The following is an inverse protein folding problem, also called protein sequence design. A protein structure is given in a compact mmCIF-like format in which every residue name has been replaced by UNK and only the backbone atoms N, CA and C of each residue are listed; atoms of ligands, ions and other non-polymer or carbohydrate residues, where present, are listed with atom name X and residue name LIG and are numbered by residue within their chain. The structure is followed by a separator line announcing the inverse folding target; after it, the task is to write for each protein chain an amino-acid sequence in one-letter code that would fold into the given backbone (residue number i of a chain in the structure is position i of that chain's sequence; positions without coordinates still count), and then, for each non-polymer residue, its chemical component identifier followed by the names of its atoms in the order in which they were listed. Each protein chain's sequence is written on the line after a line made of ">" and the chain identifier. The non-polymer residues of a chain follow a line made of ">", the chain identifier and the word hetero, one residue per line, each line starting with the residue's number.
data_IF_654419689841
#
_entry.id   IF_654419689841
#
_cell.length_a   1.000
_cell.length_b   1.000
_cell.length_c   1.000
_cell.angle_alpha   90.00
_cell.angle_beta   90.00
_cell.angle_gamma   90.00
#
_symmetry.space_group_name_H-M   'P 1'
#
loop_
_entity.id
_entity.type
_entity.pdbx_description
1 polymer ?
#
# COMPACT_ATOMS: atom_id res chain seq x y z
N UNK A 1 15.22 -3.92 -4.81
CA UNK A 1 13.33 -3.56 -4.50
C UNK A 1 13.32 -2.20 -4.65
N UNK A 2 11.95 -1.71 -5.06
CA UNK A 2 11.48 -0.66 -4.91
C UNK A 2 11.57 -0.24 -3.58
N UNK A 3 11.40 1.26 -3.87
CA UNK A 3 11.27 2.37 -2.49
C UNK A 3 10.23 3.05 -2.58
N UNK A 4 9.45 3.84 -1.81
CA UNK A 4 8.56 4.25 -1.78
C UNK A 4 8.92 5.85 -2.90
N UNK A 5 9.94 6.39 -2.77
CA UNK A 5 10.60 7.29 -3.60
C UNK A 5 10.54 7.57 -5.01
N UNK A 6 10.32 5.77 -5.56
CA UNK A 6 9.96 5.49 -7.03
C UNK A 6 8.58 5.48 -7.22
N UNK A 7 7.69 6.25 -5.94
CA UNK A 7 6.37 6.66 -6.27
C UNK A 7 6.04 8.22 -6.20
N UNK A 8 5.69 8.49 -7.12
CA UNK A 8 5.11 9.94 -7.49
C UNK A 8 3.63 10.28 -6.86
N UNK A 9 3.64 10.53 -5.16
CA UNK A 9 1.69 10.31 -4.31
C UNK A 9 1.06 11.87 -5.19
N UNK A 10 -0.03 11.50 -5.56
CA UNK A 10 -0.75 12.58 -6.71
C UNK A 10 -1.67 13.40 -5.59
N UNK A 11 -2.44 12.37 -5.77
CA UNK A 11 -3.43 13.00 -4.43
C UNK A 11 -4.29 11.79 -3.39
N UNK A 12 -4.90 12.55 -2.46
CA UNK A 12 -5.36 11.40 -1.24
C UNK A 12 -6.98 10.78 -1.67
N UNK A 13 -6.86 9.70 -2.14
CA UNK A 13 -8.21 9.61 -2.76
C UNK A 13 -9.48 8.46 -1.84
N UNK A 14 -8.72 8.23 -0.37
CA UNK A 14 -9.50 7.47 0.48
C UNK A 14 -8.90 8.04 2.11
N UNK A 15 -9.57 7.80 3.24
CA UNK A 15 -9.12 7.81 4.48
C UNK A 15 -10.34 6.62 5.01
N UNK A 16 -9.78 5.98 6.00
CA UNK A 16 -10.49 5.23 7.10
C UNK A 16 -9.90 4.71 8.02
N UNK A 17 -10.41 3.58 9.18
CA UNK A 17 -9.75 3.37 10.09
C UNK A 17 -8.42 2.67 9.94
N UNK A 18 -8.46 1.76 9.00
CA UNK A 18 -7.04 1.38 9.23
C UNK A 18 -6.03 2.26 8.10
N UNK A 19 -6.22 3.23 7.58
CA UNK A 19 -5.30 4.14 6.90
C UNK A 19 -5.36 5.43 5.95
N UNK A 20 -4.38 5.82 5.34
CA UNK A 20 -4.87 6.25 4.19
C UNK A 20 -4.52 6.06 2.45
N UNK A 21 -5.35 6.13 1.48
CA UNK A 21 -5.05 6.03 0.52
C UNK A 21 -4.83 7.09 -0.77
N UNK A 22 -3.95 6.80 -1.66
CA UNK A 22 -3.34 8.02 -2.48
C UNK A 22 -3.62 7.70 -3.79
N UNK A 23 -3.89 8.01 -4.86
CA UNK A 23 -3.01 7.96 -5.89
C UNK A 23 -1.39 8.30 -6.15
N UNK A 24 -1.29 7.81 -6.79
CA UNK A 24 -0.07 7.57 -7.31
C UNK A 24 0.20 7.24 -8.88
N UNK A 25 1.76 7.40 -8.86
CA UNK A 25 2.08 6.96 -10.38
C UNK A 25 3.50 6.26 -10.15
N UNK A 26 4.00 4.94 -10.37
CA UNK A 26 5.51 4.83 -10.64
C UNK A 26 6.43 5.49 -11.61
N UNK A 27 7.10 6.17 -11.18
CA UNK A 27 8.34 7.16 -11.73
C UNK A 27 8.90 5.83 -13.17
N UNK A 28 9.17 4.45 -12.85
CA UNK A 28 10.02 3.82 -13.92
C UNK A 28 8.64 3.41 -15.28
N UNK A 29 7.71 3.23 -14.80
CA UNK A 29 6.86 2.19 -15.27
C UNK A 29 5.55 3.23 -16.14
N UNK A 30 5.23 4.37 -15.45
CA UNK A 30 4.74 5.74 -15.69
C UNK A 30 2.85 5.02 -15.12
N UNK A 31 3.15 3.99 -14.93
CA UNK A 31 1.75 2.81 -14.32
C UNK A 31 0.79 3.87 -12.69
N UNK A 32 -0.56 4.05 -13.18
CA UNK A 32 -1.27 4.61 -12.27
C UNK A 32 -1.44 3.72 -10.96
N UNK A 33 -1.05 3.52 -9.66
CA UNK A 33 -1.45 2.71 -8.79
C UNK A 33 -2.22 3.40 -7.37
N UNK A 34 -2.54 2.59 -6.58
CA UNK A 34 -3.03 2.95 -5.01
C UNK A 34 -1.97 2.75 -3.99
N UNK A 35 -1.74 3.86 -3.55
CA UNK A 35 -0.75 3.39 -2.14
C UNK A 35 -1.32 3.80 -0.52
N UNK A 36 -1.74 2.89 -0.52
CA UNK A 36 -2.52 2.44 0.91
C UNK A 36 -1.48 2.34 1.95
N UNK A 37 -1.36 3.60 2.53
CA UNK A 37 -0.40 4.25 3.67
C UNK A 37 -1.33 3.56 5.00
N UNK A 38 -0.58 2.74 5.63
CA UNK A 38 -1.26 1.73 7.20
C UNK A 38 -1.11 2.39 8.04
N UNK A 39 -1.98 2.96 8.92
CA UNK A 39 -1.95 3.50 10.33
C UNK A 39 -1.39 2.60 11.22
N UNK A 40 -0.43 3.00 11.67
CA UNK A 40 0.42 2.02 12.81
C UNK A 40 -0.35 3.16 14.38
N UNK A 41 -0.42 2.32 15.22
CA UNK A 41 -1.49 2.85 16.57
C UNK A 41 -0.44 3.10 17.59
N UNK A 42 0.91 2.22 17.28
CA UNK A 42 2.34 2.68 18.53
C UNK A 42 3.44 2.01 17.92
N UNK A 43 4.68 2.74 17.93
CA UNK A 43 5.54 2.71 17.07
C UNK A 43 6.34 0.95 18.09
N UNK A 44 5.52 0.36 19.18
CA UNK A 44 6.45 -0.82 19.55
C UNK A 44 5.81 -1.62 19.51
N UNK A 45 4.37 -1.45 19.07
CA UNK A 45 3.46 -2.50 18.77
C UNK A 45 3.59 -3.27 17.14
N UNK A 46 4.67 -3.28 16.83
CA UNK A 46 5.36 -2.91 15.28
C UNK A 46 3.81 -3.41 14.59
N UNK A 47 3.64 -4.09 13.21
CA UNK A 47 2.56 -4.14 12.43
C UNK A 47 1.21 -5.27 12.87
N UNK A 48 -0.11 -4.39 12.62
CA UNK A 48 -1.22 -4.71 13.24
C UNK A 48 -1.73 -6.17 12.71
N UNK A 49 -2.03 -7.00 13.19
CA UNK A 49 -1.79 -7.71 12.82
C UNK A 49 -3.16 -8.66 12.02
N UNK A 50 -4.24 -7.39 11.61
CA UNK A 50 -4.92 -6.75 10.69
C UNK A 50 -4.43 -6.59 9.36
N UNK A 51 -3.44 -5.77 9.26
CA UNK A 51 -2.66 -5.60 8.59
C UNK A 51 -2.18 -6.65 7.76
N UNK A 52 -1.42 -7.37 8.47
CA UNK A 52 -0.52 -8.67 8.15
C UNK A 52 -1.66 -9.53 7.19
N UNK A 53 -2.81 -10.04 7.73
CA UNK A 53 -3.95 -10.68 7.53
C UNK A 53 -4.14 -10.49 6.44
N UNK A 54 -4.33 -8.93 6.09
CA UNK A 54 -4.96 -8.70 4.36
C UNK A 54 -3.77 -8.45 3.91
N UNK A 55 -2.79 -8.25 3.65
CA UNK A 55 -1.47 -8.65 3.05
C UNK A 55 -1.46 -10.03 2.37
N UNK A 56 -1.38 -11.31 3.73
CA UNK A 56 -1.77 -12.53 3.23
C UNK A 56 -2.58 -13.35 2.57
N UNK A 57 -3.82 -12.10 2.21
CA UNK A 57 -4.57 -13.00 1.38
C UNK A 57 -4.48 -11.79 0.29
N UNK A 58 -4.27 -10.72 -0.10
CA UNK A 58 -4.13 -10.49 -1.13
C UNK A 58 -2.42 -10.72 -2.22
N UNK A 59 -1.77 -11.21 -1.70
CA UNK A 59 -0.54 -12.08 -2.18
C UNK A 59 -1.13 -13.38 -2.76
N UNK A 60 -1.95 -13.63 -2.00
CA UNK A 60 -2.54 -15.22 -2.67
C UNK A 60 -3.32 -14.79 -3.79
N UNK A 61 -4.46 -13.86 -3.69
CA UNK A 61 -5.68 -13.61 -4.87
C UNK A 61 -4.79 -12.69 -6.00
N UNK A 62 -5.14 -13.36 -7.21
CA UNK A 62 -4.87 -13.33 -8.36
C UNK A 62 -6.12 -13.63 -9.74
N UNK A 63 -6.65 -12.51 -9.58
CA UNK A 63 -8.33 -12.28 -10.41
C UNK A 63 -8.16 -11.05 -11.03
N UNK A 64 -9.14 -11.10 -12.52
CA UNK A 64 -9.05 -9.47 -13.00
C UNK A 64 -10.80 -8.62 -12.24
N UNK A 65 -11.05 -9.17 -11.92
CA UNK A 65 -12.07 -8.67 -10.36
C UNK A 65 -11.35 -8.04 -9.29
N UNK A 66 -10.64 -8.58 -8.73
CA UNK A 66 -9.67 -8.17 -7.56
C UNK A 66 -8.93 -7.97 -7.70
N UNK A 67 -8.80 -6.33 -6.67
CA UNK A 67 -7.00 -5.57 -6.86
C UNK A 67 -6.19 -6.66 -6.42
N UNK A 68 -5.18 -6.27 -7.28
CA UNK A 68 -3.92 -6.53 -6.97
C UNK A 68 -2.85 -6.33 -6.55
N UNK A 69 -2.09 -6.88 -5.38
CA UNK A 69 -0.86 -6.16 -4.70
C UNK A 69 -0.27 -6.52 -5.21
N UNK A 70 0.47 -5.30 -5.89
CA UNK A 70 1.93 -5.15 -6.60
C UNK A 70 3.09 -5.26 -6.25
N UNK A 71 3.36 -4.59 -4.62
CA UNK A 71 4.13 -4.72 -3.74
C UNK A 71 4.03 -4.39 -2.54
N UNK A 72 4.76 -4.34 -1.33
CA UNK A 72 4.67 -3.90 -0.29
C UNK A 72 6.51 -2.91 0.07
N UNK A 73 5.97 -1.98 0.45
CA UNK A 73 7.21 -1.21 1.03
C UNK A 73 6.81 -0.28 2.34
N UNK A 74 8.18 -0.53 2.89
CA UNK A 74 8.21 -0.14 4.04
C UNK A 74 9.21 0.98 4.04
N UNK A 75 8.92 2.18 4.90
CA UNK A 75 9.77 3.73 4.77
C UNK A 75 10.03 3.39 6.29
N UNK A 76 10.75 3.75 6.94
CA UNK A 76 10.89 3.88 8.75
C UNK A 76 9.88 2.88 9.57
N UNK A 77 8.96 3.55 9.89
CA UNK A 77 7.50 2.69 10.14
C UNK A 77 6.62 2.99 9.49
N UNK A 78 7.06 3.09 8.32
CA UNK A 78 5.18 3.09 7.37
C UNK A 78 5.26 2.24 6.59
N UNK A 79 4.29 1.74 6.57
CA UNK A 79 4.54 0.30 5.23
C UNK A 79 2.88 1.38 4.63
N UNK A 80 3.57 0.88 3.18
CA UNK A 80 2.56 1.18 2.09
C UNK A 80 2.01 -0.03 1.26
N UNK A 81 0.99 -0.21 0.88
CA UNK A 81 0.74 -1.31 -0.43
C UNK A 81 0.34 -0.96 -1.42
N UNK A 82 1.23 -1.00 -2.20
CA UNK A 82 1.00 -1.03 -3.64
C UNK A 82 0.09 -1.88 -4.28
N UNK A 83 -1.02 -1.21 -4.90
CA UNK A 83 -2.34 -1.93 -5.95
C UNK A 83 -2.07 -1.07 -6.65
N UNK A 84 -2.96 -2.03 -7.21
CA UNK A 84 -3.47 -1.93 -9.41
C UNK A 84 -4.56 -0.82 -8.91
N UNK A 85 -5.03 -0.03 -10.00
CA UNK A 85 -6.07 0.49 -9.86
C UNK A 85 -7.09 0.13 -11.49
#
# INVERSE_FOLDING_TARGET
>A
MANIDDFLKIEKIGEGTYGVVYKGKNKKTGQLVALKKIRLESEDEGIPATALREISLLKELRHPNIVSLEDVLMEEKRIYLILNI
#
